data_IF_898186525579
#
_entry.id   IF_898186525579
#
_cell.length_a   1.000
_cell.length_b   1.000
_cell.length_c   1.000
_cell.angle_alpha   90.00
_cell.angle_beta   90.00
_cell.angle_gamma   90.00
#
_symmetry.space_group_name_H-M   'P 1'
#
loop_
_entity.id
_entity.type
_entity.pdbx_description
1 polymer ?
#
# COMPACT_ATOMS: atom_id res chain seq x y z
N UNK A 1 10.08 -2.19 36.51
CA UNK A 1 9.35 -1.12 36.02
C UNK A 1 9.05 -1.75 34.46
N UNK A 2 7.91 -2.19 34.30
CA UNK A 2 7.48 -2.43 33.04
C UNK A 2 7.45 -1.23 31.76
N UNK A 3 8.13 -1.45 30.72
CA UNK A 3 8.05 -0.28 29.61
C UNK A 3 7.25 0.15 28.92
N UNK A 4 6.31 0.87 29.05
CA UNK A 4 5.10 1.04 28.51
C UNK A 4 5.22 0.29 27.19
N UNK A 5 3.95 -0.10 25.95
CA UNK A 5 4.07 -0.29 24.79
C UNK A 5 4.26 0.53 23.64
N UNK A 6 4.72 0.31 22.81
CA UNK A 6 4.94 1.12 21.90
C UNK A 6 3.90 1.66 21.23
N UNK A 7 3.57 3.18 20.99
CA UNK A 7 2.10 3.42 20.19
C UNK A 7 2.90 3.24 18.69
N UNK A 8 1.71 2.82 17.84
CA UNK A 8 1.96 2.39 16.79
C UNK A 8 0.91 3.05 15.80
N UNK A 9 1.41 3.98 15.09
CA UNK A 9 0.01 4.51 13.80
C UNK A 9 0.22 3.62 12.61
N UNK A 10 -0.26 3.90 11.74
CA UNK A 10 -0.57 3.07 10.38
C UNK A 10 -0.95 4.33 9.61
N UNK A 11 -0.20 4.54 8.70
CA UNK A 11 -0.68 5.45 7.23
C UNK A 11 -0.43 4.20 6.29
N UNK A 12 -1.98 4.06 5.48
CA UNK A 12 -1.69 3.09 4.36
C UNK A 12 -2.72 3.88 3.15
N UNK A 13 -3.13 2.20 2.70
CA UNK A 13 -4.40 3.00 1.64
C UNK A 13 -5.17 1.67 1.95
N UNK A 14 -6.05 1.49 0.95
CA UNK A 14 -7.32 -0.04 1.25
C UNK A 14 -6.74 -1.25 1.97
N UNK A 15 -5.54 -1.59 1.59
CA UNK A 15 -4.98 -2.90 2.57
C UNK A 15 -4.86 -2.57 3.77
N UNK A 16 -5.19 -1.44 4.06
CA UNK A 16 -4.52 -0.80 5.51
C UNK A 16 -5.84 -0.47 6.52
N UNK A 17 -6.86 -0.65 5.72
CA UNK A 17 -8.06 -0.46 6.57
C UNK A 17 -8.61 -1.65 6.87
N UNK A 18 -9.83 -1.02 7.98
CA UNK A 18 -10.50 -2.01 8.49
C UNK A 18 -11.70 -1.34 9.13
N UNK A 19 -13.18 -1.69 9.05
CA UNK A 19 -14.35 -0.84 9.53
C UNK A 19 -14.33 -0.62 10.84
N UNK A 20 -14.54 0.29 12.13
CA UNK A 20 -14.24 0.88 13.59
C UNK A 20 -12.90 0.33 13.79
N UNK A 21 -12.26 0.93 12.98
CA UNK A 21 -10.68 1.17 13.19
C UNK A 21 -9.66 2.36 12.52
N UNK A 22 -10.77 2.75 11.64
CA UNK A 22 -9.96 4.13 11.06
C UNK A 22 -11.12 5.91 11.81
N UNK A 23 -10.55 6.69 11.68
CA UNK A 23 -11.10 8.18 11.79
C UNK A 23 -12.81 8.04 10.85
N UNK A 24 -13.51 8.73 11.53
CA UNK A 24 -14.52 8.78 10.98
C UNK A 24 -15.06 9.60 9.76
N UNK A 25 -15.53 9.18 8.77
CA UNK A 25 -15.53 9.82 7.29
C UNK A 25 -14.03 9.41 6.51
N UNK A 26 -12.98 8.60 6.99
CA UNK A 26 -12.21 8.38 6.32
C UNK A 26 -12.45 6.75 5.30
N UNK A 27 -12.87 6.34 4.03
CA UNK A 27 -12.89 5.26 3.40
C UNK A 27 -12.48 4.19 4.02
N UNK A 28 -13.47 3.12 3.98
CA UNK A 28 -12.68 1.86 4.69
C UNK A 28 -12.87 0.26 3.08
N UNK A 29 -12.15 -0.29 3.21
CA UNK A 29 -12.13 -1.30 1.76
C UNK A 29 -13.13 -2.61 2.87
N UNK A 30 -12.20 -2.84 4.09
CA UNK A 30 -12.66 -3.90 4.70
C UNK A 30 -14.10 -3.71 5.75
N UNK A 31 -14.91 -4.33 5.21
CA UNK A 31 -16.76 -3.93 5.62
C UNK A 31 -17.25 -4.27 5.17
N UNK A 32 -18.66 -5.15 5.65
CA UNK A 32 -19.65 -5.53 4.74
C UNK A 32 -19.37 -6.88 4.39
N UNK A 33 -19.92 -7.35 2.84
CA UNK A 33 -19.55 -8.45 2.34
C UNK A 33 -17.85 -8.47 1.81
N UNK A 34 -17.23 -7.60 2.13
CA UNK A 34 -15.62 -7.79 1.82
C UNK A 34 -14.92 -8.56 2.60
N UNK A 35 -15.52 -8.32 3.98
CA UNK A 35 -14.65 -9.23 5.28
C UNK A 35 -14.97 -10.26 5.06
N UNK A 36 -16.27 -11.17 4.55
CA UNK A 36 -16.51 -12.52 4.35
C UNK A 36 -15.79 -13.10 2.97
N UNK A 37 -15.71 -12.38 1.65
CA UNK A 37 -15.06 -12.07 0.69
C UNK A 37 -13.64 -12.50 0.84
N UNK A 38 -12.82 -11.90 1.52
CA UNK A 38 -11.09 -12.01 2.33
C UNK A 38 -11.22 -12.70 2.99
N UNK A 39 -12.30 -13.79 4.11
CA UNK A 39 -11.61 -13.78 5.47
C UNK A 39 -11.26 -12.91 5.95
N UNK A 40 -10.80 -11.54 5.56
CA UNK A 40 -10.75 -11.12 6.80
C UNK A 40 -11.68 -10.33 8.06
N UNK A 41 -12.40 -10.89 9.14
CA UNK A 41 -13.30 -10.93 9.49
C UNK A 41 -13.19 -9.97 11.19
N UNK A 42 -12.23 -10.19 11.20
CA UNK A 42 -11.65 -9.07 12.50
C UNK A 42 -10.63 -7.94 12.58
N UNK A 43 -10.35 -7.20 13.43
CA UNK A 43 -8.99 -6.51 13.37
C UNK A 43 -7.77 -7.30 13.58
N UNK A 44 -8.17 -8.24 14.65
CA UNK A 44 -6.90 -8.78 14.64
C UNK A 44 -6.54 -9.60 13.59
N UNK A 45 -7.32 -10.04 12.30
CA UNK A 45 -6.86 -10.34 10.90
C UNK A 45 -6.21 -9.67 9.88
N UNK A 46 -5.96 -8.28 10.61
CA UNK A 46 -5.23 -7.33 9.94
C UNK A 46 -3.67 -7.43 9.33
N UNK A 47 -3.12 -7.25 8.72
CA UNK A 47 -1.63 -7.23 8.62
C UNK A 47 -0.94 -6.31 9.52
N UNK A 48 -1.70 -4.76 9.96
CA UNK A 48 -0.82 -4.53 10.63
C UNK A 48 -1.24 -4.58 12.40
N UNK A 49 -2.68 -5.09 12.47
CA UNK A 49 -2.33 -5.45 13.96
C UNK A 49 -1.34 -6.62 14.50
N UNK A 50 -1.45 -7.68 13.36
CA UNK A 50 -0.81 -8.60 13.52
C UNK A 50 1.12 -8.14 13.57
N UNK A 51 1.25 -7.30 13.02
CA UNK A 51 2.77 -6.56 13.35
C UNK A 51 2.94 -5.44 14.20
N UNK A 52 1.88 -5.28 14.87
CA UNK A 52 2.02 -4.63 16.25
C UNK A 52 1.96 -5.20 17.06
N UNK A 53 1.22 -6.15 17.38
CA UNK A 53 1.52 -7.55 18.17
C UNK A 53 2.63 -7.85 18.53
N UNK A 54 3.02 -8.40 17.13
CA UNK A 54 5.03 -9.04 17.35
C UNK A 54 5.49 -8.18 17.55
N UNK A 55 5.66 -6.03 17.74
CA UNK A 55 6.72 -5.41 17.92
C UNK A 55 6.15 -5.38 19.80
N UNK A 56 5.13 -6.15 19.89
CA UNK A 56 4.75 -5.66 21.83
C UNK A 56 4.14 -4.14 21.90
N UNK A 57 3.60 -4.42 20.32
CA UNK A 57 2.93 -2.47 20.18
C UNK A 57 1.24 -2.47 20.93
N UNK A 58 1.24 -1.22 20.77
CA UNK A 58 -0.55 -1.38 20.83
C UNK A 58 -0.48 -0.19 19.73
N UNK A 59 -1.68 -0.33 18.78
CA UNK A 59 -2.37 0.55 17.92
C UNK A 59 -2.45 1.81 18.50
N UNK A 60 -2.05 3.48 18.20
CA UNK A 60 -2.48 4.48 18.56
C UNK A 60 -3.69 5.15 17.71
N UNK A 61 -3.43 5.06 16.19
CA UNK A 61 -4.63 5.19 15.16
C UNK A 61 -4.06 4.73 13.91
N UNK A 62 -5.01 4.14 13.32
CA UNK A 62 -4.71 3.81 11.61
C UNK A 62 -5.18 5.02 10.83
N UNK A 63 -4.62 5.50 10.31
CA UNK A 63 -4.93 6.97 9.71
C UNK A 63 -5.07 6.73 7.85
N UNK A 64 -5.07 5.35 6.98
CA UNK A 64 -5.22 4.77 6.40
C UNK A 64 -6.27 5.28 5.07
N UNK A 65 -7.02 5.48 4.50
CA UNK A 65 -7.93 5.60 3.31
C UNK A 65 -8.01 5.04 2.05
N UNK A 66 -9.20 4.25 1.85
CA UNK A 66 -9.33 2.89 0.96
C UNK A 66 -9.49 4.03 -0.62
N UNK A 67 -8.50 3.41 -1.44
CA UNK A 67 -8.36 4.21 -2.75
C UNK A 67 -6.81 5.43 -2.88
N UNK A 68 -6.78 5.85 -2.09
CA UNK A 68 -5.89 7.43 -1.90
C UNK A 68 -4.61 6.78 -2.41
N UNK A 69 -4.46 8.13 -3.01
CA UNK A 69 -2.54 7.90 -3.41
C UNK A 69 -1.83 7.96 -2.24
N UNK A 70 -0.23 8.56 -2.86
CA UNK A 70 0.52 9.06 -2.26
C UNK A 70 0.74 10.75 -2.83
N UNK A 71 0.03 10.88 -4.14
CA UNK A 71 0.26 12.14 -4.57
C UNK A 71 -1.50 12.42 -4.65
N UNK A 72 -0.97 13.68 -4.58
CA UNK A 72 -2.62 14.53 -4.82
C UNK A 72 -2.43 16.11 -4.42
N UNK A 73 -3.54 17.14 -4.86
CA UNK A 73 -3.22 18.21 -4.05
C UNK A 73 -4.06 18.80 -2.85
N UNK A 74 -4.73 17.68 -2.03
CA UNK A 74 -4.93 18.01 -0.76
C UNK A 74 -5.68 16.16 -0.21
N UNK A 75 -7.01 16.17 0.54
CA UNK A 75 -7.31 14.76 1.01
C UNK A 75 -8.01 14.59 0.20
N UNK A 76 -7.72 12.89 0.07
CA UNK A 76 -7.05 12.16 0.63
C UNK A 76 -5.47 11.71 0.69
N UNK A 77 -5.32 12.38 -0.15
CA UNK A 77 -3.74 11.92 -0.48
C UNK A 77 -2.68 11.77 1.04
N UNK A 78 -1.93 11.08 1.01
CA UNK A 78 -1.03 10.29 1.75
C UNK A 78 -0.59 11.80 3.09
N UNK A 79 0.34 12.63 2.12
CA UNK A 79 0.91 13.94 2.48
C UNK A 79 0.03 15.02 3.17
N UNK A 80 -1.21 14.71 2.83
CA UNK A 80 -2.31 15.49 3.24
C UNK A 80 -2.26 16.05 4.81
N UNK A 81 -2.60 17.32 5.31
CA UNK A 81 -2.69 17.47 6.65
C UNK A 81 -3.32 16.56 7.48
N UNK A 82 -4.99 16.06 7.24
CA UNK A 82 -6.02 15.39 7.86
C UNK A 82 -5.25 14.11 8.25
N UNK A 83 -4.56 13.38 6.55
CA UNK A 83 -3.67 12.46 6.89
C UNK A 83 -2.50 11.87 7.93
N UNK A 84 -2.03 13.10 7.52
CA UNK A 84 -0.52 13.46 8.81
C UNK A 84 -1.34 13.31 10.76
N UNK A 85 -2.51 14.51 10.79
CA UNK A 85 -2.71 14.49 11.77
C UNK A 85 -3.77 13.47 12.78
N UNK A 86 -3.97 12.55 12.06
CA UNK A 86 -4.93 11.26 11.72
C UNK A 86 -4.19 10.31 12.51
N UNK A 87 -2.73 10.27 12.58
CA UNK A 87 -1.66 9.23 12.75
C UNK A 87 -1.52 9.84 14.67
N UNK A 88 -1.61 10.42 15.33
CA UNK A 88 -2.26 11.27 16.37
C UNK A 88 -3.78 11.14 17.11
N UNK A 89 -4.06 10.92 18.22
CA UNK A 89 -5.18 10.69 19.09
C UNK A 89 -4.90 11.35 20.41
N UNK A 90 -6.22 11.83 20.62
CA UNK A 90 -5.92 12.44 22.47
C UNK A 90 -4.63 13.11 22.56
N UNK A 91 -4.34 14.03 21.57
CA UNK A 91 -2.80 14.84 22.09
C UNK A 91 -1.73 14.52 22.00
N UNK A 92 -2.20 12.55 22.15
CA UNK A 92 -0.62 11.55 21.80
C UNK A 92 -0.35 11.08 21.10
N UNK A 93 0.82 11.64 20.81
CA UNK A 93 1.84 11.03 18.99
C UNK A 93 2.18 9.88 19.22
N UNK A 94 2.57 9.30 18.03
CA UNK A 94 3.17 7.51 17.74
C UNK A 94 4.96 7.96 18.21
N UNK A 95 4.82 6.12 18.77
CA UNK A 95 6.30 6.33 18.79
C UNK A 95 7.05 5.51 17.47
N UNK A 96 5.75 4.95 16.96
CA UNK A 96 6.33 4.17 15.45
C UNK A 96 5.18 4.76 14.46
N UNK A 97 5.77 5.42 13.36
CA UNK A 97 4.61 5.14 12.05
C UNK A 97 5.29 4.00 10.85
N UNK A 98 3.91 3.54 10.88
CA UNK A 98 3.91 2.48 9.47
C UNK A 98 3.07 2.63 8.43
N UNK A 99 4.31 3.39 7.16
CA UNK A 99 3.74 3.36 6.02
C UNK A 99 3.52 2.29 5.05
N UNK A 100 2.63 2.09 4.48
CA UNK A 100 2.56 1.10 3.51
C UNK A 100 1.23 1.59 2.34
N UNK A 101 1.40 2.32 1.68
CA UNK A 101 0.73 2.49 0.23
C UNK A 101 1.80 3.30 -0.60
N UNK A 102 0.65 3.55 -2.04
CA UNK A 102 1.48 3.84 -3.38
C UNK A 102 1.07 3.07 -4.23
N UNK A 103 -0.01 1.82 -4.21
CA UNK A 103 -0.21 0.96 -5.14
C UNK A 103 -1.33 1.73 -5.53
N UNK A 104 -2.21 2.76 -5.21
CA UNK A 104 -3.19 3.53 -6.05
C UNK A 104 -2.36 4.42 -6.97
N UNK A 105 -1.15 4.66 -6.62
CA UNK A 105 -0.31 5.90 -8.03
C UNK A 105 -0.04 5.11 -9.07
N UNK A 106 0.29 3.52 -8.62
CA UNK A 106 1.05 2.60 -9.69
C UNK A 106 -0.23 2.11 -10.54
N UNK A 107 -1.38 2.06 -9.94
CA UNK A 107 -2.61 1.09 -10.94
C UNK A 107 -3.11 2.43 -11.56
N UNK A 108 -3.71 3.77 -10.58
CA UNK A 108 -4.50 4.86 -11.89
C UNK A 108 -2.75 5.35 -12.64
N UNK A 109 -1.60 5.41 -12.70
CA UNK A 109 -0.70 6.25 -13.33
C UNK A 109 -0.83 7.91 -12.70
N UNK A 110 -0.83 7.97 -11.60
CA UNK A 110 -0.77 9.33 -11.00
C UNK A 110 -2.21 10.00 -10.41
N UNK A 111 -2.27 11.09 -10.18
CA UNK A 111 -3.43 11.43 -9.59
C UNK A 111 -4.41 12.11 -10.59
N UNK A 112 -3.46 12.51 -11.88
CA UNK A 112 -4.77 13.38 -12.53
C UNK A 112 -5.46 12.49 -13.34
N UNK A 113 -5.30 11.13 -13.78
CA UNK A 113 -5.21 9.95 -14.43
C UNK A 113 -6.62 9.45 -13.15
N UNK A 114 -6.57 9.50 -11.96
CA UNK A 114 -7.66 8.69 -11.08
C UNK A 114 -8.65 10.03 -10.91
N UNK A 115 -8.41 11.07 -11.48
CA UNK A 115 -9.35 12.31 -11.29
C UNK A 115 -10.38 12.13 -12.58
N UNK A 116 -9.56 12.04 -14.26
CA UNK A 116 -10.23 11.74 -14.79
C UNK A 116 -11.43 9.75 -15.09
N UNK A 117 -10.29 9.30 -14.56
CA UNK A 117 -10.93 8.04 -14.34
C UNK A 117 -12.63 8.01 -13.57
N UNK A 118 -12.51 9.07 -12.89
CA UNK A 118 -13.57 9.19 -11.76
C UNK A 118 -13.20 8.13 -10.58
N UNK A 119 -12.24 8.07 -9.87
CA UNK A 119 -11.83 6.97 -8.68
C UNK A 119 -12.45 7.58 -7.71
N UNK A 120 -12.30 6.49 -6.56
CA UNK A 120 -13.36 6.52 -6.11
C UNK A 120 -12.48 8.13 -4.79
N UNK A 121 -11.22 8.00 -4.70
CA UNK A 121 -10.45 8.64 -3.44
C UNK A 121 -9.89 9.82 -4.24
N UNK A 122 -11.18 10.69 -4.76
CA UNK A 122 -10.40 12.27 -5.08
C UNK A 122 -10.49 12.95 -4.00
N UNK A 123 -9.53 14.25 -4.48
CA UNK A 123 -9.51 15.45 -3.34
C UNK A 123 -10.94 16.12 -3.41
N UNK A 124 -11.56 16.70 -1.98
CA UNK A 124 -12.55 16.86 -1.94
C UNK A 124 -12.79 18.38 -2.67
N UNK A 125 -11.74 19.31 -2.51
CA UNK A 125 -11.53 20.32 -3.31
C UNK A 125 -11.03 20.43 -4.73
N UNK A 126 -11.49 19.57 -5.67
CA UNK A 126 -11.10 19.16 -6.95
C UNK A 126 -12.38 19.63 -7.84
N UNK A 127 -12.24 20.40 -8.85
CA UNK A 127 -13.38 20.52 -10.08
C UNK A 127 -13.07 19.52 -10.74
N UNK A 128 -14.00 18.77 -10.84
CA UNK A 128 -14.39 17.55 -11.79
C UNK A 128 -15.01 17.72 -12.78
N UNK A 129 -16.37 18.77 -12.62
CA UNK A 129 -16.52 19.00 -13.84
C UNK A 129 -15.77 20.02 -14.99
N UNK A 130 -14.25 20.65 -14.65
CA UNK A 130 -13.39 20.87 -15.39
C UNK A 130 -12.64 19.92 -15.87
N UNK A 131 -12.74 18.42 -15.75
CA UNK A 131 -11.51 17.63 -15.71
C UNK A 131 -12.40 16.44 -16.70
N UNK A 132 -12.18 16.75 -17.93
CA UNK A 132 -12.75 15.73 -19.13
C UNK A 132 -12.83 13.94 -18.16
N UNK A 133 -14.13 13.83 -18.67
CA UNK A 133 -13.61 11.89 -18.15
C UNK A 133 -13.10 11.23 -19.07
N UNK A 134 -11.88 10.78 -18.76
CA UNK A 134 -11.32 9.51 -19.52
C UNK A 134 -11.13 7.96 -18.84
N UNK A 135 -10.90 7.26 -19.34
CA UNK A 135 -10.40 6.01 -19.35
C UNK A 135 -9.24 5.72 -18.87
N UNK A 136 -8.69 5.48 -18.11
CA UNK A 136 -7.42 5.31 -17.13
C UNK A 136 -5.99 4.58 -19.19
N UNK A 137 -4.88 5.60 -19.08
CA UNK A 137 -4.29 4.70 -20.22
C UNK A 137 -3.04 4.47 -19.99
N UNK A 138 -1.86 4.64 -20.76
CA UNK A 138 -0.83 4.93 -20.54
C UNK A 138 -0.54 6.13 -19.64
N UNK A 139 0.48 5.34 -18.50
CA UNK A 139 1.18 6.90 -17.62
C UNK A 139 1.69 7.62 -18.15
N UNK A 140 1.74 9.15 -17.63
CA UNK A 140 2.60 9.90 -17.93
C UNK A 140 4.05 9.70 -17.78
N UNK A 141 5.14 10.03 -18.68
CA UNK A 141 6.80 9.17 -18.72
C UNK A 141 7.36 9.43 -17.57
N UNK A 142 6.99 10.64 -16.61
CA UNK A 142 7.31 11.29 -15.69
C UNK A 142 6.43 10.64 -14.22
N UNK A 143 5.64 9.61 -14.15
CA UNK A 143 4.41 8.96 -13.14
C UNK A 143 5.48 8.75 -12.50
N UNK A 144 6.73 8.02 -11.90
CA UNK A 144 7.55 7.29 -10.84
C UNK A 144 8.22 8.60 -10.51
N UNK A 145 8.77 10.09 -10.96
CA UNK A 145 9.01 10.90 -10.50
C UNK A 145 7.79 12.17 -9.67
N UNK A 146 6.67 11.83 -10.39
CA UNK A 146 5.68 12.95 -9.92
C UNK A 146 5.76 12.21 -8.46
N UNK A 147 5.44 10.55 -8.36
CA UNK A 147 4.86 9.68 -6.96
C UNK A 147 6.53 9.85 -6.14
N UNK A 148 7.76 9.42 -6.85
CA UNK A 148 9.36 9.85 -5.65
C UNK A 148 8.97 11.32 -4.71
N UNK A 149 8.41 12.40 -5.70
CA UNK A 149 8.27 13.74 -4.99
C UNK A 149 7.42 13.54 -4.11
N UNK A 150 5.70 13.05 -4.20
CA UNK A 150 4.86 13.04 -3.22
C UNK A 150 5.58 12.19 -2.13
N UNK A 151 6.34 11.40 -2.39
CA UNK A 151 6.41 10.36 -1.17
C UNK A 151 7.39 11.40 -0.66
N UNK A 152 8.66 11.99 -1.01
CA UNK A 152 9.64 12.63 -0.15
C UNK A 152 8.38 13.93 0.14
N UNK A 153 7.61 14.29 -0.36
CA UNK A 153 6.94 15.43 0.99
C UNK A 153 5.94 14.82 1.60
N UNK A 154 5.69 13.44 2.07
CA UNK A 154 4.80 12.37 2.69
C UNK A 154 6.43 12.30 3.98
N UNK A 155 6.96 11.91 3.68
CA UNK A 155 8.31 11.42 4.65
C UNK A 155 8.73 12.76 5.23
N UNK A 156 8.76 13.55 4.72
CA UNK A 156 9.21 15.49 5.11
C UNK A 156 8.34 15.79 6.10
N UNK A 157 6.86 15.89 5.61
CA UNK A 157 5.77 15.60 6.67
C UNK A 157 5.74 15.13 7.98
N UNK A 158 5.88 13.92 7.49
CA UNK A 158 5.64 12.98 9.05
C UNK A 158 6.84 12.93 9.69
N UNK A 159 8.36 13.45 9.21
CA UNK A 159 9.36 13.87 10.13
C UNK A 159 9.17 15.06 10.73
N UNK A 160 8.58 16.03 10.34
CA UNK A 160 8.33 17.66 10.75
C UNK A 160 6.96 17.18 11.71
N UNK A 161 6.39 16.55 11.79
CA UNK A 161 5.31 16.07 12.65
C UNK A 161 5.64 15.25 13.93
N UNK A 162 6.21 14.44 13.45
CA UNK A 162 6.38 13.39 14.28
C UNK A 162 7.98 13.06 14.60
N UNK A 163 9.04 14.22 14.94
CA UNK A 163 10.42 13.43 15.02
C UNK A 163 10.78 13.05 15.41
N UNK A 164 10.12 12.54 17.11
CA UNK A 164 10.54 11.83 17.48
C UNK A 164 10.21 9.81 17.13
N UNK A 165 9.48 9.69 16.54
CA UNK A 165 8.89 8.57 16.13
C UNK A 165 9.64 8.09 15.04
N UNK A 166 9.44 6.80 15.06
CA UNK A 166 10.16 5.43 13.68
C UNK A 166 9.77 5.56 13.11
N UNK A 167 9.74 5.96 12.08
CA UNK A 167 9.02 6.23 10.48
C UNK A 167 9.38 4.90 9.53
N UNK A 168 8.85 4.01 9.41
CA UNK A 168 9.07 2.90 8.59
C UNK A 168 8.37 2.77 7.42
N UNK A 169 8.82 3.04 5.71
CA UNK A 169 8.59 2.76 5.38
C UNK A 169 8.42 1.61 4.82
N UNK A 170 7.10 0.82 3.73
CA UNK A 170 7.01 -0.49 3.27
C UNK A 170 7.21 -0.27 2.20
N UNK A 171 8.03 -1.26 1.06
CA UNK A 171 7.80 -1.04 -0.36
C UNK A 171 6.66 -2.03 -0.73
N UNK A 172 5.93 -1.83 -2.02
CA UNK A 172 4.83 -2.51 -1.85
C UNK A 172 5.43 -3.99 -3.22
N UNK A 173 4.94 -5.35 -2.59
CA UNK A 173 4.80 -6.18 -3.29
C UNK A 173 3.28 -6.79 -3.92
N UNK A 174 4.05 -7.53 -5.23
CA UNK A 174 2.64 -7.73 -5.95
C UNK A 174 1.76 -9.19 -4.91
N UNK A 175 0.52 -8.42 -5.39
CA UNK A 175 -0.74 -9.47 -4.94
C UNK A 175 -0.97 -10.72 -6.13
N UNK A 176 -0.96 -11.65 -5.40
CA UNK A 176 -1.40 -12.97 -6.52
C UNK A 176 -2.64 -13.41 -6.11
N UNK A 177 -3.83 -13.70 -7.23
CA UNK A 177 -5.17 -14.37 -6.87
C UNK A 177 -5.00 -15.32 -6.43
N UNK A 178 -6.00 -15.50 -5.16
CA UNK A 178 -6.39 -16.46 -4.28
C UNK A 178 -6.52 -18.19 -5.19
N UNK A 179 -5.55 -19.41 -4.99
CA UNK A 179 -5.50 -20.04 -5.44
C UNK A 179 -4.90 -20.62 -6.64
N UNK A 180 -4.29 -19.53 -7.08
CA UNK A 180 -3.67 -19.41 -8.23
C UNK A 180 -1.70 -20.25 -7.69
N UNK A 181 -1.76 -21.24 -8.76
CA UNK A 181 0.17 -21.55 -8.39
C UNK A 181 0.95 -20.78 -8.94
N UNK A 182 0.38 -19.75 -9.92
CA UNK A 182 1.45 -18.61 -11.00
C UNK A 182 1.27 -17.63 -10.44
N UNK A 183 2.46 -16.96 -10.95
CA UNK A 183 2.33 -14.90 -10.51
C UNK A 183 0.61 -14.45 -11.64
N UNK A 184 0.03 -13.86 -10.93
CA UNK A 184 -0.79 -12.93 -11.43
C UNK A 184 -0.72 -11.59 -11.45
N UNK A 185 0.25 -11.00 -11.27
CA UNK A 185 0.39 -9.27 -10.96
C UNK A 185 0.98 -8.97 -12.46
N UNK A 186 0.33 -7.94 -13.02
CA UNK A 186 0.04 -6.82 -13.73
C UNK A 186 1.74 -6.02 -13.55
N UNK A 187 2.92 -6.57 -13.89
CA UNK A 187 3.74 -5.41 -13.39
C UNK A 187 4.43 -4.10 -14.34
N UNK A 188 3.47 -4.08 -15.56
CA UNK A 188 3.99 -2.59 -15.78
C UNK A 188 2.56 -2.20 -17.12
N UNK A 189 1.36 -1.91 -15.52
CA UNK A 189 0.28 -1.75 -15.65
C UNK A 189 -0.19 -0.79 -16.92
N UNK A 190 0.58 0.13 -16.49
CA UNK A 190 0.34 1.48 -17.62
C UNK A 190 1.53 1.87 -18.16
N UNK A 191 2.44 0.89 -18.31
CA UNK A 191 3.70 1.35 -19.33
C UNK A 191 4.87 2.25 -18.01
N UNK A 192 4.52 2.34 -16.67
CA UNK A 192 5.52 2.81 -16.02
C UNK A 192 5.91 1.15 -14.76
N UNK A 193 7.32 0.82 -15.15
CA UNK A 193 7.06 -0.42 -14.07
C UNK A 193 7.21 -0.06 -12.71
N UNK A 194 7.03 -1.25 -12.06
CA UNK A 194 6.63 -1.06 -10.66
C UNK A 194 7.59 -0.98 -9.87
N UNK A 195 8.87 -1.95 -10.00
CA UNK A 195 10.00 -1.57 -9.54
C UNK A 195 10.29 0.19 -9.11
N UNK A 196 10.10 0.60 -10.23
CA UNK A 196 9.95 2.10 -10.21
C UNK A 196 9.75 2.92 -8.90
N UNK A 197 8.30 2.78 -8.30
CA UNK A 197 7.40 3.04 -7.56
C UNK A 197 8.69 2.74 -6.10
N UNK A 198 9.26 1.60 -6.14
CA UNK A 198 9.71 0.91 -4.85
C UNK A 198 10.96 1.41 -4.91
N UNK A 199 11.93 1.81 -5.67
CA UNK A 199 12.72 3.19 -6.16
C UNK A 199 12.90 4.09 -5.55
N UNK A 200 11.92 4.37 -5.94
CA UNK A 200 11.03 5.56 -4.94
C UNK A 200 11.13 6.10 -3.89
N UNK A 201 10.21 5.06 -2.99
CA UNK A 201 9.98 4.71 -1.58
C UNK A 201 11.59 4.55 -0.76
N UNK A 202 12.41 4.08 -1.22
CA UNK A 202 13.07 3.35 -1.02
C UNK A 202 14.51 4.99 -0.89
N UNK A 203 14.21 5.73 -1.79
CA UNK A 203 14.96 7.02 -2.00
C UNK A 203 14.49 7.94 -1.03
N UNK A 204 13.09 8.13 -0.92
CA UNK A 204 12.73 8.87 0.06
C UNK A 204 12.42 8.79 1.45
N UNK A 205 12.76 7.45 1.69
CA UNK A 205 13.04 6.62 3.30
C UNK A 205 14.45 7.18 3.63
N UNK A 206 15.21 7.00 2.62
CA UNK A 206 17.01 7.56 2.71
C UNK A 206 16.58 9.06 3.08
N UNK A 207 16.68 9.76 1.87
CA UNK A 207 16.35 11.14 1.93
C UNK A 207 15.88 12.09 3.15
N UNK A 208 14.83 11.51 3.79
CA UNK A 208 14.11 11.92 5.19
C UNK A 208 14.44 11.24 6.70
N UNK A 209 15.62 10.43 6.22
CA UNK A 209 15.99 9.70 7.83
C UNK A 209 15.10 8.74 8.28
N UNK A 210 13.91 7.78 7.55
CA UNK A 210 12.85 7.04 7.34
C UNK A 210 13.58 6.33 7.28
N UNK A 211 13.24 4.67 8.19
CA UNK A 211 13.52 3.73 8.15
C UNK A 211 12.47 2.75 6.51
N UNK A 212 13.37 1.68 6.25
CA UNK A 212 12.73 1.22 5.15
C UNK A 212 12.78 -0.77 5.93
N UNK A 213 11.26 -0.47 5.56
CA UNK A 213 11.07 -2.07 5.62
C UNK A 213 10.70 -2.42 4.08
N UNK A 214 12.11 -3.16 3.30
CA UNK A 214 11.95 -3.48 2.31
C UNK A 214 11.13 -4.95 2.01
N UNK A 215 10.12 -5.06 1.84
CA UNK A 215 9.12 -6.08 1.75
C UNK A 215 9.30 -6.92 0.03
N UNK A 216 9.36 -5.79 -0.80
CA UNK A 216 9.91 -6.58 -1.46
C UNK A 216 11.12 -7.49 -2.61
N UNK A 217 11.91 -6.87 -1.61
CA UNK A 217 13.45 -7.40 -1.68
C UNK A 217 13.48 -8.97 -0.78
N UNK A 218 12.23 -9.27 -0.02
CA UNK A 218 11.81 -10.97 0.03
C UNK A 218 11.44 -12.14 -1.64
N UNK A 219 11.46 -11.06 -2.30
CA UNK A 219 10.77 -11.82 -3.43
C UNK A 219 9.44 -13.14 -3.92
N UNK A 220 8.44 -12.42 -2.80
CA UNK A 220 7.11 -13.07 -2.44
C UNK A 220 6.08 -12.45 -3.27
N UNK A 221 5.06 -13.44 -3.71
CA UNK A 221 3.65 -12.46 -3.55
C UNK A 221 2.97 -12.79 -2.17
N UNK A 222 2.03 -11.90 -1.98
CA UNK A 222 0.75 -12.19 -1.30
C UNK A 222 -0.50 -12.63 -2.14
N UNK A 223 -1.32 -13.12 -1.37
CA UNK A 223 -2.69 -13.67 -1.38
C UNK A 223 -3.67 -12.60 -1.68
N UNK A 224 -4.07 -12.52 -2.54
CA UNK A 224 -5.07 -11.52 -2.58
C UNK A 224 -6.46 -11.52 -3.12
N UNK A 225 -7.50 -10.71 -3.83
CA UNK A 225 -8.29 -11.39 -4.64
C UNK A 225 -8.48 -10.56 -5.86
N UNK A 226 -7.80 -9.74 -6.08
CA UNK A 226 -7.96 -9.05 -7.30
C UNK A 226 -6.77 -8.16 -7.40
N UNK A 227 -5.60 -9.03 -7.00
CA UNK A 227 -4.02 -8.76 -7.02
C UNK A 227 -3.86 -7.25 -6.28
N UNK A 228 -4.31 -7.02 -5.82
CA UNK A 228 -4.31 -6.02 -4.51
C UNK A 228 -4.84 -6.17 -3.35
N UNK A 229 -5.80 -6.48 -3.32
CA UNK A 229 -6.43 -6.52 -1.78
C UNK A 229 -6.18 -8.39 -1.02
N UNK A 230 -5.65 -8.00 -0.13
CA UNK A 230 -5.25 -9.40 0.78
C UNK A 230 -6.25 -10.03 1.10
N UNK A 231 -6.46 -11.60 1.07
CA UNK A 231 -6.83 -12.22 1.85
C UNK A 231 -6.66 -12.27 2.87
N UNK A 232 -7.57 -12.96 4.19
CA UNK A 232 -6.58 -13.84 5.32
C UNK A 232 -5.52 -14.00 5.12
N UNK A 233 -4.93 -14.92 4.64
CA UNK A 233 -3.92 -15.81 4.41
C UNK A 233 -2.63 -14.20 3.95
N UNK A 234 -3.49 -13.56 2.83
CA UNK A 234 -2.29 -12.47 2.53
C UNK A 234 -2.20 -11.41 3.21
N UNK A 235 -3.54 -10.83 4.62
CA UNK A 235 -2.66 -10.16 5.49
C UNK A 235 -1.86 -11.10 6.51
N UNK A 236 -1.34 -12.48 6.64
CA UNK A 236 -0.66 -12.61 7.41
C UNK A 236 0.54 -13.10 7.39
N UNK A 237 0.71 -13.50 5.35
CA UNK A 237 1.92 -13.08 4.67
C UNK A 237 2.19 -11.67 4.77
N UNK A 238 1.63 -10.43 4.58
CA UNK A 238 2.02 -9.37 4.33
C UNK A 238 2.67 -9.17 5.74
N UNK A 239 2.16 -9.38 6.75
CA UNK A 239 2.16 -9.06 8.30
C UNK A 239 3.79 -9.62 8.64
N UNK A 240 3.83 -10.86 8.37
CA UNK A 240 4.89 -11.42 8.25
C UNK A 240 6.53 -10.50 7.52
N UNK A 241 6.04 -10.71 6.12
CA UNK A 241 7.13 -9.57 5.58
C UNK A 241 7.21 -8.52 6.36
N UNK A 242 6.56 -7.51 6.70
CA UNK A 242 6.98 -6.15 7.13
C UNK A 242 7.32 -5.90 8.41
N UNK A 243 6.77 -7.31 9.38
CA UNK A 243 7.34 -7.63 10.81
C UNK A 243 8.97 -7.76 10.80
N UNK A 244 9.07 -9.04 9.82
CA UNK A 244 10.58 -9.43 9.99
C UNK A 244 11.40 -8.09 9.24
N UNK A 245 10.80 -7.41 8.58
CA UNK A 245 11.80 -6.15 7.86
C UNK A 245 12.21 -5.46 9.20
N UNK A 246 11.09 -4.64 9.76
CA UNK A 246 11.70 -4.07 10.77
C UNK A 246 12.38 -4.67 11.72
N UNK A 247 12.48 -5.75 12.40
CA UNK A 247 12.82 -6.21 13.68
C UNK A 247 14.68 -6.67 13.28
N UNK A 248 14.77 -6.84 12.20
CA UNK A 248 16.33 -7.54 11.59
C UNK A 248 16.96 -6.07 10.73
N UNK A 249 15.93 -5.27 9.90
CA UNK A 249 17.04 -4.38 8.91
C UNK A 249 17.24 -4.99 7.43
N UNK A 250 17.03 -6.52 7.55
CA UNK A 250 17.64 -7.34 6.62
C UNK A 250 16.10 -8.20 5.86
N UNK A 251 15.93 -8.23 4.73
CA UNK A 251 14.99 -8.67 3.96
C UNK A 251 15.34 -10.12 3.84
N UNK A 252 15.35 -10.85 4.45
CA UNK A 252 16.10 -12.23 4.48
C UNK A 252 15.21 -13.02 4.45
N UNK A 253 14.48 -14.01 3.14
CA UNK A 253 13.82 -15.14 2.82
C UNK A 253 13.40 -16.04 3.46
N UNK A 254 14.70 -16.40 4.24
CA UNK A 254 14.56 -17.51 5.19
C UNK A 254 14.23 -17.72 6.32
N UNK A 255 13.96 -16.40 6.84
CA UNK A 255 13.65 -15.89 8.06
C UNK A 255 11.82 -15.83 8.07
N UNK A 256 11.39 -15.90 6.98
CA UNK A 256 10.00 -15.71 6.79
C UNK A 256 8.91 -17.29 7.14
N UNK A 257 7.77 -17.53 7.56
CA UNK A 257 7.32 -18.67 8.09
C UNK A 257 7.20 -19.84 6.58
N UNK A 258 7.64 -21.19 6.49
CA UNK A 258 7.79 -21.61 5.50
C UNK A 258 6.56 -21.91 4.95
N UNK A 259 5.39 -22.25 6.06
CA UNK A 259 3.90 -22.44 5.84
C UNK A 259 3.05 -21.30 5.27
N UNK A 260 3.55 -20.19 5.18
CA UNK A 260 2.88 -18.90 4.48
C UNK A 260 3.66 -18.87 2.84
N UNK A 261 4.99 -19.26 2.80
CA UNK A 261 5.89 -18.68 2.10
C UNK A 261 6.09 -20.04 0.79
N UNK A 262 5.35 -20.89 0.41
CA UNK A 262 5.86 -21.69 -0.39
C UNK A 262 6.58 -21.34 -1.73
N UNK A 263 7.73 -22.18 -2.32
CA UNK A 263 8.48 -21.66 -3.39
C UNK A 263 7.45 -21.14 -4.88
N UNK A 264 6.29 -21.71 -4.68
CA UNK A 264 5.31 -21.35 -6.44
C UNK A 264 4.77 -19.66 -5.66
N UNK A 265 4.99 -18.97 -4.73
CA UNK A 265 4.41 -18.14 -4.54
C UNK A 265 6.02 -16.87 -4.71
N UNK A 266 6.90 -17.05 -5.40
CA UNK A 266 7.89 -16.44 -5.40
C UNK A 266 7.67 -15.21 -6.61
N UNK A 267 8.12 -14.35 -6.66
CA UNK A 267 7.27 -13.09 -7.17
C UNK A 267 8.04 -13.17 -8.69
N UNK A 268 7.52 -12.97 -9.88
CA UNK A 268 8.28 -13.43 -11.19
C UNK A 268 7.44 -11.86 -11.62
N UNK A 269 8.79 -11.23 -12.43
CA UNK A 269 7.77 -9.88 -13.28
C UNK A 269 7.40 -10.66 -14.91
N UNK A 270 6.06 -10.61 -15.33
CA UNK A 270 5.86 -11.22 -16.30
C UNK A 270 5.46 -9.46 -17.84
N UNK A 271 6.26 -10.24 -18.57
CA UNK A 271 6.16 -9.54 -19.74
C UNK A 271 7.24 -8.41 -19.33
N UNK A 272 8.55 -8.38 -19.03
CA UNK A 272 9.52 -7.06 -18.48
C UNK A 272 9.21 -6.15 -19.38
N UNK A 273 9.15 -4.71 -19.30
CA UNK A 273 9.41 -3.92 -20.44
C UNK A 273 8.27 -3.39 -21.26
N UNK A 274 7.04 -4.57 -21.52
CA UNK A 274 5.71 -4.39 -21.91
C UNK A 274 4.88 -3.88 -21.15
N UNK A 275 3.81 -2.99 -21.93
CA UNK A 275 2.93 -2.18 -21.26
C UNK A 275 1.72 -3.18 -21.27
N UNK A 276 0.68 -3.07 -20.25
CA UNK A 276 -0.14 -4.01 -20.11
C UNK A 276 -1.40 -3.67 -21.15
N UNK A 277 -1.34 -2.16 -21.12
CA UNK A 277 -2.01 -1.65 -22.38
C UNK A 277 -2.71 -1.85 -23.42
N UNK A 278 -3.40 -2.69 -23.45
CA UNK A 278 -4.23 -3.49 -24.74
C UNK A 278 -3.94 -4.50 -24.81
N UNK A 279 -3.15 -5.26 -23.93
CA UNK A 279 -2.54 -6.54 -23.85
C UNK A 279 -3.93 -8.02 -23.35
N UNK A 280 -4.02 -8.98 -24.31
CA UNK A 280 -5.05 -9.77 -24.30
C UNK A 280 -5.18 -10.60 -22.69
N UNK A 281 -4.75 -10.87 -21.82
CA UNK A 281 -4.09 -11.16 -20.65
C UNK A 281 -3.90 -10.56 -19.42
N UNK A 282 -4.73 -8.97 -19.52
CA UNK A 282 -4.48 -7.36 -18.73
C UNK A 282 -6.10 -8.53 -18.26
N UNK A 283 -6.61 -8.33 -17.27
CA UNK A 283 -7.97 -8.85 -16.80
C UNK A 283 -8.69 -7.14 -17.11
N UNK A 284 -8.23 -6.35 -16.48
CA UNK A 284 -8.50 -4.97 -17.05
C UNK A 284 -7.80 -3.63 -17.14
N UNK A 285 -7.39 -2.74 -17.63
CA UNK A 285 -6.46 -1.58 -18.28
C UNK A 285 -7.42 -0.31 -17.72
N UNK A 286 -8.89 -0.32 -17.36
CA UNK A 286 -9.59 0.87 -17.47
C UNK A 286 -9.98 1.19 -16.30
N UNK A 287 -10.60 1.60 -15.98
CA UNK A 287 -11.35 2.04 -14.72
C UNK A 287 -11.85 1.40 -13.26
N UNK A 288 -11.82 -0.19 -13.51
CA UNK A 288 -12.38 -0.81 -12.76
C UNK A 288 -11.25 -1.71 -12.70
N UNK A 289 -11.00 -1.50 -10.65
CA UNK A 289 -9.81 -1.70 -10.13
C UNK A 289 -9.37 -3.15 -9.74
N UNK A 290 -8.52 -3.73 -11.06
CA UNK A 290 -7.45 -4.66 -11.18
C UNK A 290 -6.36 -4.73 -11.20
N UNK A 291 -5.14 -5.28 -10.67
CA UNK A 291 -3.97 -5.72 -10.87
C UNK A 291 -3.88 -7.72 -11.35
N UNK A 292 -4.40 -7.41 -11.99
CA UNK A 292 -4.22 -8.84 -12.60
C UNK A 292 -3.91 -9.12 -14.21
N UNK A 293 -3.17 -9.95 -14.06
CA UNK A 293 -2.45 -10.67 -15.31
C UNK A 293 -3.26 -12.12 -14.99
N UNK A 294 -3.91 -12.76 -16.21
CA UNK A 294 -4.18 -13.71 -16.59
C UNK A 294 -3.86 -14.88 -17.72
N UNK A 295 -2.21 -14.00 -17.71
CA UNK A 295 -1.18 -14.94 -18.81
C UNK A 295 -0.99 -16.30 -17.80
N UNK A 296 -1.18 -17.38 -18.48
CA UNK A 296 -1.18 -18.81 -17.54
C UNK A 296 -1.98 -18.91 -16.60
N UNK A 297 -3.03 -18.00 -15.88
CA UNK A 297 -3.69 -18.11 -14.71
C UNK A 297 -5.12 -19.87 -15.01
#
# INVERSE_FOLDING_TARGET
MQNSPRRVSILGDSISTFDGCNPDGFRVYYTGERREETGVRLPADTWWSQVIERLDGQLLANGSFSGSLVEGAGFPAGSSQPRIDALASDGVQPDVVIVFMGINDYGWGGAAAQAAGRGNALPVELDLDAIEPCTASIAAPDAVERFRDAYRLLTQRLRAAYPQAAVWCCTLCPGRVAGSSRPTFASNLRGAPFAGYNDAIRDAARAHGCHLADVAAFGFDYEALDGTHPTARGMRQLASMIATAIEDGASDPRRLPAALFDESLRSVELCPGASCIGCAHAKNTGNSWFLVCEKDA
#
